data_IF_394865656387
#
_entry.id   IF_394865656387
#
_cell.length_a   1.000
_cell.length_b   1.000
_cell.length_c   1.000
_cell.angle_alpha   90.00
_cell.angle_beta   90.00
_cell.angle_gamma   90.00
#
_symmetry.space_group_name_H-M   'P 1'
#
loop_
_entity.id
_entity.type
_entity.pdbx_description
1 polymer ?
#
# COMPACT_ATOMS: atom_id res chain seq x y z
N UNK A 1 15.55 9.56 -5.37
CA UNK A 1 14.28 8.85 -5.46
C UNK A 1 15.31 7.28 -6.67
N UNK A 2 14.56 6.44 -6.56
CA UNK A 2 14.87 5.66 -7.27
C UNK A 2 14.25 5.07 -8.59
N UNK A 3 14.05 4.79 -9.71
CA UNK A 3 12.93 4.52 -10.64
C UNK A 3 12.93 3.14 -11.41
N UNK A 4 11.44 2.40 -11.15
CA UNK A 4 12.11 0.96 -11.87
C UNK A 4 10.82 0.77 -13.05
N UNK A 5 10.86 0.23 -14.09
CA UNK A 5 9.93 0.02 -15.10
C UNK A 5 9.66 -1.05 -15.65
N UNK A 6 8.68 -1.61 -15.22
CA UNK A 6 8.18 -3.07 -15.90
C UNK A 6 6.96 -2.67 -16.95
N UNK A 7 7.51 -3.60 -18.01
CA UNK A 7 7.00 -3.68 -19.46
C UNK A 7 6.02 -4.82 -19.34
N UNK A 8 4.47 -4.59 -19.47
CA UNK A 8 3.01 -5.35 -19.25
C UNK A 8 2.94 -5.60 -20.85
N UNK A 9 2.70 -6.85 -21.08
CA UNK A 9 1.93 -6.84 -22.30
C UNK A 9 0.27 -6.44 -22.46
N UNK A 10 0.25 -5.45 -23.91
CA UNK A 10 -1.13 -5.15 -24.06
C UNK A 10 -2.28 -5.79 -23.55
N UNK A 11 -2.36 -7.07 -24.23
CA UNK A 11 -3.33 -8.24 -23.78
C UNK A 11 -3.65 -7.88 -22.76
N UNK A 12 -2.72 -7.83 -21.59
CA UNK A 12 -3.61 -7.41 -20.07
C UNK A 12 -3.80 -6.64 -19.61
N UNK A 13 -3.49 -5.06 -20.55
CA UNK A 13 -4.54 -4.00 -20.21
C UNK A 13 -5.73 -4.18 -20.66
N UNK A 14 -5.85 -5.29 -22.10
CA UNK A 14 -7.10 -5.46 -22.52
C UNK A 14 -8.25 -6.31 -21.99
N UNK A 15 -7.86 -7.06 -21.11
CA UNK A 15 -8.21 -8.29 -20.60
C UNK A 15 -8.75 -7.74 -19.14
N UNK A 16 -8.34 -6.91 -18.69
CA UNK A 16 -7.76 -6.40 -17.10
C UNK A 16 -9.20 -4.90 -18.02
N UNK A 17 -9.36 -4.42 -18.71
CA UNK A 17 -9.61 -3.12 -19.47
C UNK A 17 -9.41 -2.09 -18.71
N UNK A 18 -8.27 -2.29 -18.45
CA UNK A 18 -7.02 -1.22 -17.48
C UNK A 18 -7.03 -0.16 -18.84
N UNK A 19 -6.84 1.25 -18.53
CA UNK A 19 -5.87 2.19 -19.48
C UNK A 19 -4.52 1.87 -19.06
N UNK A 20 -4.06 3.01 -19.62
CA UNK A 20 -2.34 2.86 -18.95
C UNK A 20 -1.77 3.06 -17.59
N UNK A 21 -2.48 4.57 -17.32
CA UNK A 21 -2.84 5.80 -16.19
C UNK A 21 -3.00 4.37 -14.74
N UNK A 22 -4.02 3.17 -15.08
CA UNK A 22 -4.66 2.64 -13.98
C UNK A 22 -3.47 1.51 -13.77
N UNK A 23 -3.06 0.61 -14.64
CA UNK A 23 -2.08 -0.14 -14.85
C UNK A 23 -0.99 0.19 -13.85
N UNK A 24 -0.49 1.50 -14.15
CA UNK A 24 -0.10 1.98 -13.36
C UNK A 24 0.08 2.41 -11.69
N UNK A 25 -1.17 2.84 -11.51
CA UNK A 25 -1.40 3.03 -10.27
C UNK A 25 -2.08 1.57 -9.39
N UNK A 26 -2.14 0.68 -10.43
CA UNK A 26 -2.49 -0.73 -9.46
C UNK A 26 -0.95 -1.13 -9.15
N UNK A 27 -0.22 -1.20 -10.25
CA UNK A 27 1.32 -1.59 -10.10
C UNK A 27 1.86 -0.77 -8.51
N UNK A 28 1.95 0.53 -8.56
CA UNK A 28 1.99 1.27 -7.63
C UNK A 28 1.32 0.80 -6.50
N UNK A 29 0.50 1.02 -6.29
CA UNK A 29 -0.48 0.02 -4.68
C UNK A 29 -0.15 -1.06 -4.20
N UNK A 30 -0.08 -2.07 -5.88
CA UNK A 30 0.31 -3.70 -5.41
C UNK A 30 1.71 -3.86 -4.52
N UNK A 31 2.42 -3.07 -5.03
CA UNK A 31 4.29 -2.62 -4.63
C UNK A 31 3.90 -2.17 -3.39
N UNK A 32 3.37 -1.02 -2.80
CA UNK A 32 3.39 0.01 -1.55
C UNK A 32 2.60 -1.66 -0.49
N UNK A 33 1.61 -2.24 -0.96
CA UNK A 33 0.95 -2.81 -0.21
C UNK A 33 1.85 -4.33 0.02
N UNK A 34 3.09 -4.79 -0.94
CA UNK A 34 3.60 -5.88 -0.59
C UNK A 34 4.77 -5.44 0.43
N UNK A 35 5.19 -4.36 -0.29
CA UNK A 35 6.14 -3.67 0.94
C UNK A 35 5.39 -3.22 2.20
N UNK A 36 4.49 -3.15 2.41
CA UNK A 36 3.76 -3.23 4.10
C UNK A 36 3.59 -4.07 4.58
N UNK A 37 3.49 -5.49 3.91
CA UNK A 37 3.31 -6.52 4.61
C UNK A 37 4.03 -7.47 4.60
N UNK A 38 4.84 -7.17 3.70
CA UNK A 38 6.38 -8.47 3.78
C UNK A 38 7.67 -7.63 4.19
N UNK A 39 7.82 -6.45 4.50
CA UNK A 39 8.78 -5.85 4.11
C UNK A 39 8.86 -4.63 6.00
N UNK A 40 7.19 -4.41 6.37
CA UNK A 40 7.11 -3.59 7.64
C UNK A 40 7.76 -2.49 6.74
N UNK A 41 7.71 -1.79 5.90
CA UNK A 41 7.74 -0.38 5.63
C UNK A 41 7.04 0.47 5.99
N UNK A 42 7.28 1.45 6.15
CA UNK A 42 6.32 2.73 6.86
C UNK A 42 5.55 3.28 6.09
N UNK A 43 4.23 3.50 6.38
CA UNK A 43 2.95 3.63 6.10
C UNK A 43 3.28 5.69 5.50
N UNK A 44 4.26 6.19 5.68
CA UNK A 44 4.39 7.18 4.99
C UNK A 44 5.21 6.58 3.28
N UNK A 45 6.38 5.92 3.76
CA UNK A 45 7.12 5.73 2.21
C UNK A 45 6.15 4.55 1.78
N UNK A 46 4.78 3.59 2.32
CA UNK A 46 4.42 3.08 1.16
C UNK A 46 3.00 4.16 0.52
N UNK A 47 2.53 5.27 1.10
CA UNK A 47 2.26 6.39 0.56
C UNK A 47 2.57 6.92 -0.83
N UNK A 48 4.25 7.15 -0.34
CA UNK A 48 4.82 7.73 -1.34
C UNK A 48 4.84 6.85 -2.93
N UNK A 49 4.87 5.45 -2.69
CA UNK A 49 4.75 4.82 -3.52
C UNK A 49 3.63 4.70 -4.08
N UNK A 50 2.44 4.80 -3.40
CA UNK A 50 1.35 4.09 -3.93
C UNK A 50 0.64 5.45 -4.80
N UNK A 51 1.63 6.56 -4.09
CA UNK A 51 1.18 8.46 -5.51
C UNK A 51 0.08 8.40 -4.40
N UNK A 52 -0.07 8.48 -3.18
CA UNK A 52 -1.17 9.42 -2.22
C UNK A 52 -0.73 9.69 -1.28
N UNK A 53 -1.85 10.31 -0.25
CA UNK A 53 -1.55 10.70 1.34
C UNK A 53 -1.56 9.24 1.89
N UNK A 54 -0.84 9.82 3.26
CA UNK A 54 -0.90 8.73 4.40
C UNK A 54 -2.10 8.47 4.41
N UNK A 55 -3.00 9.15 4.79
CA UNK A 55 -4.60 9.33 4.85
C UNK A 55 -5.05 8.35 4.35
N UNK A 56 -5.31 8.73 2.74
CA UNK A 56 -5.69 7.67 2.00
C UNK A 56 -5.01 6.49 1.68
N UNK A 57 -3.70 6.45 2.01
CA UNK A 57 -3.12 4.83 2.29
C UNK A 57 -3.92 3.96 3.26
N UNK A 58 -4.05 4.69 4.16
CA UNK A 58 -4.68 4.06 5.95
C UNK A 58 -6.19 3.83 5.18
N UNK A 59 -6.46 4.42 4.84
CA UNK A 59 -8.68 3.85 3.78
C UNK A 59 -8.26 2.86 3.12
N UNK A 60 -7.29 2.91 2.37
CA UNK A 60 -6.78 2.03 1.41
C UNK A 60 -6.24 0.47 2.31
N UNK A 61 -5.59 0.07 2.88
CA UNK A 61 -5.25 -0.71 3.93
C UNK A 61 -6.66 -1.41 4.42
N UNK A 62 -7.57 -0.25 5.06
CA UNK A 62 -8.95 -0.43 5.69
C UNK A 62 -9.75 -0.82 4.59
N UNK A 63 -10.10 -0.33 3.44
CA UNK A 63 -10.45 -1.18 1.94
C UNK A 63 -10.19 -2.59 1.88
N UNK A 64 -8.73 -3.02 1.60
CA UNK A 64 -8.59 -4.34 1.14
C UNK A 64 -8.44 -5.19 2.95
N UNK A 65 -9.31 -4.82 3.62
CA UNK A 65 -8.82 -5.34 5.25
C UNK A 65 -7.57 -5.99 5.27
N UNK A 66 -6.43 -4.74 5.54
CA UNK A 66 -5.59 -4.90 6.17
C UNK A 66 -5.46 -4.26 7.17
N UNK A 67 -5.07 -4.68 8.32
CA UNK A 67 -5.18 -4.30 9.60
C UNK A 67 -3.63 -3.17 9.62
N UNK A 68 -3.60 -2.08 10.15
CA UNK A 68 -2.80 -1.10 10.51
C UNK A 68 -2.08 -0.97 11.88
N UNK A 69 -3.02 -2.21 12.81
CA UNK A 69 -2.21 -2.58 13.73
C UNK A 69 -2.08 -4.14 13.81
N UNK A 70 -0.77 -4.36 13.21
CA UNK A 70 0.09 -5.16 13.28
C UNK A 70 1.76 -5.19 12.52
N UNK A 71 2.69 -5.19 13.62
CA UNK A 71 2.71 -6.42 14.41
C UNK A 71 3.68 -5.97 15.29
N UNK A 72 3.96 -5.87 16.71
CA UNK A 72 4.26 -6.61 17.73
C UNK A 72 3.58 -6.30 19.52
N UNK A 73 3.22 -6.63 20.29
CA UNK A 73 2.71 -6.51 21.67
C UNK A 73 1.14 -5.44 21.36
N UNK A 74 -0.13 -6.35 21.49
CA UNK A 74 -1.46 -6.61 22.45
C UNK A 74 -1.06 -5.33 23.39
N UNK A 75 0.24 -5.07 24.53
CA UNK A 75 0.49 -4.32 25.42
C UNK A 75 0.73 -2.89 24.56
N UNK A 76 1.29 -2.67 23.76
CA UNK A 76 1.64 -1.57 23.23
C UNK A 76 0.56 -0.67 23.31
N UNK A 77 -0.94 -1.83 22.53
CA UNK A 77 -2.20 -1.30 22.00
C UNK A 77 -3.03 -0.95 23.01
N UNK A 78 -2.54 -1.44 24.30
CA UNK A 78 -3.32 -1.51 25.41
C UNK A 78 -2.92 -0.32 26.33
N UNK A 79 -1.57 -0.20 26.13
CA UNK A 79 -0.58 1.56 26.71
C UNK A 79 -1.04 2.29 25.98
N UNK A 80 -1.02 2.43 24.70
CA UNK A 80 -1.36 3.86 24.12
C UNK A 80 -2.81 4.07 23.83
N UNK A 81 -4.14 3.70 24.26
CA UNK A 81 -5.08 3.38 24.76
C UNK A 81 -5.47 3.74 25.94
N UNK A 82 -4.85 3.54 27.42
CA UNK A 82 -4.62 3.75 28.43
C UNK A 82 -4.00 5.75 28.94
N UNK A 83 -3.21 6.03 28.06
CA UNK A 83 -2.60 7.00 28.18
C UNK A 83 -3.42 8.21 27.43
N UNK A 84 -4.40 8.23 26.73
CA UNK A 84 -5.30 8.99 25.76
C UNK A 84 -6.17 9.39 26.58
#
# INVERSE_FOLDING_TARGET
>A
MCSIAIKIPDEVLYDTKMTKDEANAFAQKATALMLYLKNHISIGYCAQIAGMSEEDFIKYLGNNNISIFSFDDEAEFIEEMNNA
#
